data_IF_617076305209
#
_entry.id   IF_617076305209
#
_cell.length_a   1.000
_cell.length_b   1.000
_cell.length_c   1.000
_cell.angle_alpha   90.00
_cell.angle_beta   90.00
_cell.angle_gamma   90.00
#
_symmetry.space_group_name_H-M   'P 1'
#
loop_
_entity.id
_entity.type
_entity.pdbx_description
1 polymer ?
#
# COMPACT_ATOMS: atom_id res chain seq x y z
N UNK A 1 49.16 29.27 2.22
CA UNK A 1 48.58 27.80 1.93
C UNK A 1 46.69 27.60 2.27
N UNK A 2 46.05 28.49 0.81
CA UNK A 2 44.25 28.14 0.68
C UNK A 2 44.24 26.81 0.20
N UNK A 3 43.17 26.87 1.23
CA UNK A 3 42.36 25.43 1.55
C UNK A 3 41.08 25.45 0.42
N UNK A 4 40.96 24.97 -0.24
CA UNK A 4 39.85 24.47 -1.59
C UNK A 4 38.62 23.54 -0.84
N UNK A 5 37.90 23.61 -0.35
CA UNK A 5 37.15 22.41 0.36
C UNK A 5 35.96 21.99 -0.95
N UNK A 6 36.29 21.17 -1.76
CA UNK A 6 35.19 20.61 -2.64
C UNK A 6 33.78 20.13 -2.59
N UNK A 7 32.48 20.92 -2.59
CA UNK A 7 31.55 20.33 -2.29
C UNK A 7 30.96 19.09 -3.16
N UNK A 8 31.24 17.77 -3.11
CA UNK A 8 30.38 17.02 -3.57
C UNK A 8 29.06 16.58 -3.33
N UNK A 9 28.61 17.15 -4.78
CA UNK A 9 26.62 17.39 -4.60
C UNK A 9 26.78 15.40 -4.80
N UNK A 10 25.79 14.71 -4.12
CA UNK A 10 25.33 13.52 -3.76
C UNK A 10 24.07 13.55 -4.60
N UNK A 11 23.35 13.41 -5.29
CA UNK A 11 21.88 13.37 -5.82
C UNK A 11 21.68 12.45 -4.98
N UNK A 12 20.68 12.82 -3.54
CA UNK A 12 19.98 12.14 -3.15
C UNK A 12 18.90 11.35 -4.37
N UNK A 13 18.76 9.96 -4.77
CA UNK A 13 17.53 9.62 -5.56
C UNK A 13 16.67 8.83 -4.76
N UNK A 14 15.40 8.83 -4.42
CA UNK A 14 14.25 8.50 -3.98
C UNK A 14 14.14 6.81 -4.23
N UNK A 15 14.27 6.34 -3.86
CA UNK A 15 14.26 4.09 -4.25
C UNK A 15 12.75 4.30 -5.21
N UNK A 16 12.73 3.64 -5.59
CA UNK A 16 11.86 2.90 -6.35
C UNK A 16 11.31 2.10 -5.30
N UNK A 17 9.68 2.26 -5.21
CA UNK A 17 8.83 1.21 -4.81
C UNK A 17 8.84 -0.34 -5.76
N UNK A 18 9.19 -1.57 -5.33
CA UNK A 18 8.70 -2.56 -6.23
C UNK A 18 7.93 -2.81 -5.52
N UNK A 19 7.19 -3.89 -6.21
CA UNK A 19 6.12 -4.77 -5.84
C UNK A 19 6.96 -6.07 -5.64
N UNK A 20 6.63 -6.40 -4.32
CA UNK A 20 7.22 -7.19 -3.62
C UNK A 20 6.48 -7.52 -1.82
N UNK A 21 6.89 -9.46 -2.05
CA UNK A 21 5.85 -9.94 -0.46
C UNK A 21 7.23 -10.39 0.10
N UNK A 22 7.44 -9.35 1.48
CA UNK A 22 8.33 -9.90 2.09
C UNK A 22 8.35 -11.46 2.88
N UNK A 23 6.81 -11.62 3.42
CA UNK A 23 7.07 -12.96 3.85
C UNK A 23 6.43 -13.75 3.34
N UNK A 24 7.45 -14.88 3.44
CA UNK A 24 6.31 -16.33 2.31
C UNK A 24 5.38 -16.87 2.96
N UNK A 25 4.93 -16.28 4.20
CA UNK A 25 3.76 -16.86 4.88
C UNK A 25 2.38 -16.24 4.16
N UNK A 26 2.54 -14.70 3.36
CA UNK A 26 1.47 -13.77 3.67
C UNK A 26 1.18 -14.77 1.43
N UNK A 27 0.15 -15.23 1.14
CA UNK A 27 0.01 -15.40 -0.04
C UNK A 27 -1.08 -15.30 -0.74
N UNK A 28 -1.55 -14.87 -1.97
CA UNK A 28 -2.46 -14.42 -3.02
C UNK A 28 -2.71 -13.12 -2.74
N UNK A 29 -1.33 -12.24 -2.71
CA UNK A 29 -1.73 -10.94 -2.34
C UNK A 29 -2.25 -10.09 -3.86
N UNK A 30 -3.61 -9.11 -3.40
CA UNK A 30 -4.09 -8.96 -4.78
C UNK A 30 -4.50 -7.54 -4.47
N UNK A 31 -4.72 -6.94 -5.76
CA UNK A 31 -5.17 -5.33 -5.35
C UNK A 31 -5.71 -5.05 -6.90
N UNK A 32 -6.95 -4.65 -6.44
CA UNK A 32 -8.46 -4.80 -7.93
C UNK A 32 -9.35 -3.84 -7.56
N UNK A 33 -9.77 -3.20 -8.52
CA UNK A 33 -11.42 -2.57 -8.14
C UNK A 33 -12.51 -3.37 -7.47
N UNK A 34 -13.39 -2.90 -6.60
CA UNK A 34 -14.21 -3.19 -5.77
C UNK A 34 -14.98 -4.37 -6.58
N UNK A 35 -15.06 -5.33 -5.74
CA UNK A 35 -16.23 -6.72 -7.35
C UNK A 35 -15.36 -6.87 -8.66
N UNK A 36 -14.21 -6.14 -9.12
CA UNK A 36 -13.65 -6.67 -10.65
C UNK A 36 -12.38 -6.87 -10.39
N UNK A 37 -11.93 -8.43 -9.88
CA UNK A 37 -10.63 -8.46 -9.12
C UNK A 37 -9.87 -9.07 -10.46
N UNK A 38 -9.72 -8.94 -11.67
CA UNK A 38 -9.41 -9.16 -13.15
C UNK A 38 -8.95 -8.18 -13.69
N UNK A 39 -9.34 -6.86 -13.33
CA UNK A 39 -9.14 -5.59 -13.95
C UNK A 39 -7.94 -4.98 -13.20
N UNK A 40 -7.22 -3.64 -13.89
CA UNK A 40 -6.54 -2.93 -13.34
C UNK A 40 -6.43 -2.23 -12.31
N UNK A 41 -5.65 -2.25 -11.31
CA UNK A 41 -5.62 -1.46 -10.36
C UNK A 41 -5.48 0.00 -10.42
N UNK A 42 -6.52 0.50 -11.23
CA UNK A 42 -7.13 2.21 -10.83
C UNK A 42 -8.12 2.37 -10.82
N UNK A 43 -8.74 3.52 -9.95
CA UNK A 43 -9.82 3.69 -10.04
C UNK A 43 -10.11 5.39 -10.30
N UNK A 44 -11.16 5.75 -10.31
CA UNK A 44 -11.53 7.90 -10.40
C UNK A 44 -11.47 7.97 -9.28
N UNK A 45 -10.74 9.66 -9.26
CA UNK A 45 -10.96 9.88 -7.74
C UNK A 45 -11.72 10.97 -7.82
N UNK A 46 -12.76 10.28 -6.66
CA UNK A 46 -13.87 10.61 -6.03
C UNK A 46 -15.02 9.55 -6.55
N UNK A 47 -14.77 8.51 -7.19
CA UNK A 47 -15.76 7.44 -7.26
C UNK A 47 -15.40 6.87 -6.03
N UNK A 48 -17.78 6.49 -5.85
CA UNK A 48 -17.74 5.45 -5.18
C UNK A 48 -17.53 4.16 -4.81
N UNK A 49 -16.55 3.77 -5.62
CA UNK A 49 -16.06 2.39 -5.59
C UNK A 49 -14.47 3.03 -5.65
N UNK A 50 -13.57 2.42 -4.82
CA UNK A 50 -11.80 2.10 -5.20
C UNK A 50 -11.30 0.95 -5.40
N UNK A 51 -10.51 0.69 -4.67
CA UNK A 51 -9.55 -0.92 -4.79
C UNK A 51 -9.98 -1.40 -3.46
N UNK A 52 -9.60 -2.64 -3.56
CA UNK A 52 -9.42 -3.77 -2.89
C UNK A 52 -7.90 -4.49 -2.94
N UNK A 53 -7.74 -3.91 -1.52
CA UNK A 53 -6.05 -4.53 -1.37
C UNK A 53 -6.87 -6.32 -0.29
N UNK A 54 -5.96 -7.55 -1.14
CA UNK A 54 -6.68 -8.75 -0.11
C UNK A 54 -5.41 -9.90 -0.27
N UNK A 55 -4.87 -10.48 0.85
CA UNK A 55 -4.49 -11.75 1.45
C UNK A 55 -4.38 -12.54 1.86
N UNK A 56 -3.87 -13.67 1.84
CA UNK A 56 -3.95 -15.10 2.86
C UNK A 56 -3.15 -14.85 3.69
N UNK A 57 -3.23 -15.03 4.49
CA UNK A 57 -2.12 -15.13 5.67
C UNK A 57 -2.29 -16.63 6.51
N UNK A 58 -1.15 -17.60 6.01
CA UNK A 58 -0.83 -19.02 6.38
C UNK A 58 -0.19 -18.82 7.53
N UNK A 59 0.66 -18.12 8.44
CA UNK A 59 0.83 -18.25 9.81
C UNK A 59 0.43 -19.14 10.65
N UNK A 60 1.26 -19.52 11.40
CA UNK A 60 0.40 -20.45 12.62
C UNK A 60 -0.35 -19.87 14.05
N UNK A 61 0.84 -18.33 13.96
CA UNK A 61 -0.04 -17.30 15.01
C UNK A 61 -0.91 -16.00 14.25
N UNK A 62 -1.35 -15.48 15.17
CA UNK A 62 -2.46 -14.62 15.20
C UNK A 62 -1.43 -13.42 14.46
N UNK A 63 -1.61 -12.73 13.57
CA UNK A 63 -0.71 -11.62 12.93
C UNK A 63 -2.11 -10.59 13.02
N UNK A 64 -1.39 -8.59 13.34
CA UNK A 64 -2.41 -7.67 13.29
C UNK A 64 -1.40 -7.10 12.04
N UNK A 65 -2.26 -7.07 11.05
CA UNK A 65 -1.40 -5.97 10.19
C UNK A 65 -2.09 -4.62 10.12
N UNK A 66 -1.34 -3.56 9.60
CA UNK A 66 -1.10 -2.75 9.72
C UNK A 66 -0.86 -1.72 7.95
N UNK A 67 -1.61 -0.94 7.48
CA UNK A 67 -0.86 -0.44 6.23
C UNK A 67 -0.71 0.86 6.09
N UNK A 68 -0.07 1.83 5.13
CA UNK A 68 0.64 2.46 5.19
C UNK A 68 0.10 2.83 3.32
N UNK A 69 0.14 4.02 2.95
CA UNK A 69 -0.55 4.22 1.34
C UNK A 69 0.42 5.79 1.28
N UNK A 70 1.59 5.42 0.48
CA UNK A 70 2.41 6.52 -0.05
C UNK A 70 2.36 6.83 -1.83
N UNK A 71 1.85 8.15 -1.83
CA UNK A 71 2.01 9.12 -3.33
C UNK A 71 3.27 9.54 -3.60
N UNK A 72 3.50 8.20 -5.22
CA UNK A 72 4.51 8.23 -6.21
C UNK A 72 4.23 9.27 -7.03
N UNK A 73 5.59 9.74 -7.34
CA UNK A 73 5.60 10.16 -8.88
C UNK A 73 5.42 9.31 -9.87
N UNK A 74 5.71 9.49 -11.55
CA UNK A 74 5.46 8.98 -12.47
C UNK A 74 6.34 7.53 -12.75
N UNK A 75 7.31 7.73 -11.95
CA UNK A 75 8.67 6.99 -12.35
C UNK A 75 8.75 5.99 -10.77
N UNK A 76 7.59 5.69 -9.98
CA UNK A 76 7.05 4.63 -8.71
C UNK A 76 8.07 5.57 -7.46
N UNK A 77 8.58 6.56 -7.89
CA UNK A 77 9.49 6.88 -6.83
C UNK A 77 8.47 7.71 -5.46
N UNK A 78 8.96 7.73 -4.17
CA UNK A 78 7.71 8.25 -3.55
C UNK A 78 7.98 10.04 -3.17
N UNK A 79 7.02 10.64 -3.72
CA UNK A 79 6.65 11.79 -3.88
C UNK A 79 6.90 12.90 -2.67
N UNK A 80 8.00 13.96 -2.82
CA UNK A 80 7.80 15.24 -1.72
C UNK A 80 6.63 15.39 -1.32
N UNK A 81 5.27 15.07 -1.35
CA UNK A 81 4.34 15.55 -0.63
C UNK A 81 4.60 15.00 0.50
N UNK A 82 3.77 15.42 1.44
CA UNK A 82 3.58 15.19 2.84
C UNK A 82 2.49 15.10 3.00
N UNK A 83 2.25 14.03 3.91
CA UNK A 83 1.02 12.78 4.26
C UNK A 83 -0.12 13.87 4.07
N UNK A 84 -0.61 15.00 4.39
CA UNK A 84 -1.58 15.88 5.13
C UNK A 84 -2.02 16.56 2.91
N UNK A 85 -0.79 16.89 2.27
CA UNK A 85 -1.07 17.15 0.83
C UNK A 85 -1.91 16.07 -0.06
N UNK A 86 -1.77 14.96 0.18
CA UNK A 86 -2.05 13.83 -0.77
C UNK A 86 -3.19 12.61 -0.31
N UNK A 87 -3.10 12.57 1.27
CA UNK A 87 -4.55 12.06 2.30
C UNK A 87 -5.05 13.05 3.23
N UNK A 88 -6.65 12.11 3.15
CA UNK A 88 -7.08 13.01 4.58
C UNK A 88 -7.28 11.93 5.25
N UNK A 89 -6.55 11.80 6.25
CA UNK A 89 -6.98 10.91 7.48
C UNK A 89 -5.24 10.29 8.13
N UNK A 90 -5.28 9.74 8.58
CA UNK A 90 -3.85 9.15 9.36
C UNK A 90 -3.16 7.82 8.40
N UNK A 91 -1.72 7.45 8.85
CA UNK A 91 -1.50 6.44 8.35
C UNK A 91 -1.33 5.09 9.34
N UNK A 92 -1.36 4.22 9.37
CA UNK A 92 -1.43 3.21 9.74
C UNK A 92 -2.12 2.35 10.61
N UNK A 93 -3.38 2.58 9.69
CA UNK A 93 -4.51 2.35 9.88
C UNK A 93 -4.66 0.35 10.27
N UNK A 94 -5.48 -0.24 11.03
CA UNK A 94 -5.43 -1.77 11.10
C UNK A 94 -6.21 -2.26 10.39
N UNK A 95 -5.94 -3.55 9.75
CA UNK A 95 -6.85 -4.16 9.20
C UNK A 95 -7.73 -5.27 9.83
N UNK A 96 -8.58 -4.34 9.61
CA UNK A 96 -9.84 -4.86 10.77
C UNK A 96 -10.93 -5.79 10.19
N UNK A 97 -11.07 -5.99 8.58
CA UNK A 97 -11.94 -7.14 8.37
C UNK A 97 -11.08 -8.25 7.73
N UNK A 98 -10.98 -9.49 8.48
CA UNK A 98 -10.35 -10.71 8.18
C UNK A 98 -11.32 -11.79 8.53
N UNK A 99 -11.29 -12.77 8.15
CA UNK A 99 -11.79 -14.32 8.10
C UNK A 99 -11.28 -15.79 7.92
N UNK A 100 -11.76 -15.95 8.85
CA UNK A 100 -10.75 -17.68 8.96
C UNK A 100 -10.86 -18.55 8.46
N UNK A 101 -10.16 -19.45 7.17
CA UNK A 101 -10.57 -20.41 6.03
C UNK A 101 -11.12 -21.25 7.13
N UNK A 102 -12.81 -21.55 6.26
CA UNK A 102 -13.55 -22.83 7.33
C UNK A 102 -13.23 -24.15 5.74
N UNK A 103 -13.00 -25.60 6.17
CA UNK A 103 -12.97 -26.46 5.68
C UNK A 103 -12.08 -26.90 4.87
N UNK A 104 -10.82 -26.07 4.78
CA UNK A 104 -9.74 -26.00 3.65
C UNK A 104 -8.71 -27.25 4.34
N UNK A 105 -7.67 -27.84 3.18
CA UNK A 105 -6.49 -28.42 3.46
C UNK A 105 -5.30 -27.90 4.60
N UNK A 106 -5.48 -26.38 3.92
CA UNK A 106 -4.40 -25.27 4.59
C UNK A 106 -5.18 -24.60 5.03
N UNK A 107 -5.32 -24.49 6.55
CA UNK A 107 -5.65 -23.25 7.46
C UNK A 107 -4.97 -21.58 6.61
N UNK A 108 -5.62 -20.70 6.98
CA UNK A 108 -5.76 -19.39 6.65
C UNK A 108 -6.53 -18.14 7.14
N UNK A 109 -6.09 -17.15 7.40
CA UNK A 109 -6.54 -15.79 7.58
C UNK A 109 -6.67 -15.06 6.42
N UNK A 110 -7.77 -14.65 5.67
CA UNK A 110 -8.25 -13.57 4.83
C UNK A 110 -8.11 -12.67 5.38
N UNK A 111 -7.23 -11.86 4.51
CA UNK A 111 -7.42 -9.87 5.37
C UNK A 111 -7.94 -8.91 3.87
N UNK A 112 -8.87 -8.32 4.28
CA UNK A 112 -9.06 -7.47 3.00
C UNK A 112 -8.95 -6.24 3.33
N UNK A 113 -9.00 -5.21 2.58
CA UNK A 113 -9.27 -3.70 3.26
C UNK A 113 -9.41 -2.95 1.34
N UNK A 114 -10.72 -2.37 1.96
CA UNK A 114 -11.21 -1.54 0.63
C UNK A 114 -10.46 0.28 1.06
N UNK A 115 -10.29 0.72 -0.29
CA UNK A 115 -9.70 2.23 -0.12
C UNK A 115 -9.94 2.89 -1.64
N UNK A 116 -10.62 4.07 -1.26
CA UNK A 116 -10.92 4.91 0.00
C UNK A 116 -11.62 4.31 1.14
N UNK A 117 -11.26 4.22 2.34
CA UNK A 117 -12.35 4.02 3.22
C UNK A 117 -12.79 5.50 4.15
N UNK A 118 -13.41 5.09 5.12
CA UNK A 118 -13.54 6.27 6.35
C UNK A 118 -12.13 6.81 7.04
N UNK A 119 -11.25 6.07 6.89
CA UNK A 119 -10.17 5.87 8.21
C UNK A 119 -8.69 7.03 6.91
N UNK A 120 -9.07 6.76 5.54
CA UNK A 120 -7.94 7.06 5.01
C UNK A 120 -8.41 7.60 2.88
N UNK A 121 -8.54 8.53 2.79
CA UNK A 121 -9.19 8.85 1.07
C UNK A 121 -8.03 10.02 0.70
N UNK A 122 -7.76 9.40 -0.48
CA UNK A 122 -6.97 10.45 -1.83
C UNK A 122 -7.35 12.13 -1.61
N UNK A 123 -6.16 12.80 -2.06
CA UNK A 123 -6.79 14.37 -1.96
C UNK A 123 -6.57 14.55 -3.47
N UNK A 124 -5.50 13.84 -4.31
CA UNK A 124 -4.93 14.01 -5.51
C UNK A 124 -5.02 12.92 -6.26
N UNK A 125 -4.61 12.99 -7.97
CA UNK A 125 -4.87 11.63 -8.33
C UNK A 125 -3.20 11.16 -8.62
N UNK A 126 -2.77 10.62 -8.91
CA UNK A 126 -1.42 10.39 -8.84
C UNK A 126 -0.99 8.37 -8.70
N UNK A 127 0.16 8.28 -8.52
CA UNK A 127 0.53 6.71 -8.49
C UNK A 127 0.44 6.85 -7.04
N UNK A 128 0.11 5.51 -6.22
CA UNK A 128 0.04 4.94 -4.78
C UNK A 128 0.59 4.05 -4.50
#
# INVERSE_FOLDING_TARGET
MTLVTLMIFSSINAQVLNDTVVYDYLKSVQISPEGEPLDFPAYELGARKGLELSFDDLAYEWNNYSYRIFHCTKNWEKSDLLVNQYLIGFEGNYMNNFAISVGTFVPYTHYSIKFPNAETKPRVSGNY
#
